data_IF_348490706542
#
_entry.id   IF_348490706542
#
_cell.length_a   1.000
_cell.length_b   1.000
_cell.length_c   1.000
_cell.angle_alpha   90.00
_cell.angle_beta   90.00
_cell.angle_gamma   90.00
#
_symmetry.space_group_name_H-M   'P 1'
#
loop_
_entity.id
_entity.type
_entity.pdbx_description
1 polymer ?
#
# COMPACT_ATOMS: atom_id res chain seq x y z
N UNK A 1 30.72 -7.97 13.82
CA UNK A 1 29.71 -7.89 12.71
C UNK A 1 29.01 -6.21 12.81
N UNK A 2 29.31 -4.89 12.13
CA UNK A 2 28.14 -4.00 11.54
C UNK A 2 27.44 -4.18 11.08
N UNK A 3 26.56 -5.47 10.11
CA UNK A 3 25.77 -5.47 8.96
C UNK A 3 24.24 -4.78 9.47
N UNK A 4 24.13 -5.02 11.42
CA UNK A 4 23.08 -4.86 11.94
C UNK A 4 22.81 -3.27 11.55
N UNK A 5 23.49 -2.06 12.11
CA UNK A 5 23.16 -0.94 12.40
C UNK A 5 23.02 -0.25 10.95
N UNK A 6 23.43 -0.58 9.87
CA UNK A 6 22.99 0.39 8.13
C UNK A 6 21.65 0.14 8.21
N UNK A 7 20.91 -1.15 8.28
CA UNK A 7 19.61 -1.76 8.09
C UNK A 7 18.85 -0.72 9.41
N UNK A 8 19.39 -0.32 10.25
CA UNK A 8 18.17 0.52 11.27
C UNK A 8 18.08 1.91 10.59
N UNK A 9 19.14 2.40 9.77
CA UNK A 9 18.96 3.86 8.99
C UNK A 9 18.34 4.17 8.21
N UNK A 10 17.61 3.18 7.62
CA UNK A 10 16.76 2.81 6.51
C UNK A 10 14.62 2.70 6.90
N UNK A 11 15.05 2.96 8.24
CA UNK A 11 13.24 2.98 8.66
C UNK A 11 12.33 4.17 8.71
N UNK A 12 13.15 5.44 7.98
CA UNK A 12 12.12 6.51 7.96
C UNK A 12 12.07 6.97 6.49
N UNK A 13 11.92 5.87 5.20
CA UNK A 13 11.27 6.80 4.56
C UNK A 13 9.90 7.70 4.17
N UNK A 14 10.16 8.64 4.15
CA UNK A 14 8.87 9.68 3.91
C UNK A 14 8.20 8.90 2.25
N UNK A 15 7.27 8.46 2.10
CA UNK A 15 6.60 8.30 1.15
C UNK A 15 5.67 9.93 1.22
N UNK A 16 5.53 10.00 0.05
CA UNK A 16 4.46 11.45 0.43
C UNK A 16 3.04 10.69 -1.01
N UNK A 17 2.01 10.85 -0.10
CA UNK A 17 1.09 10.12 -0.89
C UNK A 17 0.65 10.50 -2.11
N UNK A 18 1.51 11.60 -2.72
CA UNK A 18 1.07 11.78 -3.96
C UNK A 18 2.25 11.13 -4.85
N UNK A 19 2.56 10.91 -4.62
CA UNK A 19 3.48 10.07 -5.19
C UNK A 19 3.48 8.56 -5.34
N UNK A 20 2.95 8.17 -4.19
CA UNK A 20 2.45 6.82 -3.70
C UNK A 20 1.05 6.32 -4.51
N UNK A 21 0.23 7.57 -4.91
CA UNK A 21 -1.14 7.10 -5.81
C UNK A 21 -0.75 7.60 -7.08
N UNK A 22 0.24 8.23 -7.49
CA UNK A 22 0.70 8.07 -9.10
C UNK A 22 1.53 6.94 -9.39
N UNK A 23 1.99 5.91 -8.62
CA UNK A 23 2.79 4.68 -8.83
C UNK A 23 2.24 3.54 -8.93
N UNK A 24 1.05 3.73 -7.55
CA UNK A 24 0.23 2.69 -7.89
C UNK A 24 -0.91 2.98 -9.22
N UNK A 25 -1.89 4.06 -9.93
CA UNK A 25 -1.85 4.87 -10.65
C UNK A 25 -1.48 3.81 -12.17
N UNK A 26 -0.09 3.90 -12.14
CA UNK A 26 1.15 3.40 -13.07
C UNK A 26 1.02 1.56 -13.19
N UNK A 27 1.28 1.06 -11.66
CA UNK A 27 1.22 -0.27 -12.05
C UNK A 27 -0.68 -0.85 -12.12
N UNK A 28 -1.38 0.16 -11.89
CA UNK A 28 -2.50 -0.14 -12.37
C UNK A 28 -2.76 -0.32 -13.97
N UNK A 29 -2.69 0.00 -14.49
CA UNK A 29 -2.20 0.60 -15.89
C UNK A 29 -1.41 -0.10 -16.46
N UNK A 30 -0.15 -0.35 -16.04
CA UNK A 30 0.70 -1.58 -16.58
C UNK A 30 0.04 -3.23 -16.15
N UNK A 31 -0.29 -3.69 -15.23
CA UNK A 31 -1.08 -4.62 -14.68
C UNK A 31 -2.49 -4.44 -13.98
N UNK A 32 -3.77 -4.67 -14.63
CA UNK A 32 -5.00 -4.20 -14.63
C UNK A 32 -4.94 -5.60 -13.84
N UNK A 33 -5.72 -5.21 -12.36
CA UNK A 33 -6.11 -5.97 -11.18
C UNK A 33 -6.93 -7.08 -12.10
N UNK A 34 -7.25 -8.76 -11.87
CA UNK A 34 -8.10 -9.55 -12.35
C UNK A 34 -9.53 -9.12 -11.61
N UNK A 35 -10.34 -9.18 -12.23
CA UNK A 35 -12.20 -9.29 -11.83
C UNK A 35 -12.34 -10.27 -11.45
N UNK A 36 -12.62 -10.02 -9.98
CA UNK A 36 -13.03 -11.25 -9.00
C UNK A 36 -14.47 -10.81 -8.97
N UNK A 37 -15.50 -12.05 -9.39
CA UNK A 37 -16.81 -12.02 -9.24
C UNK A 37 -17.56 -10.99 -9.98
N UNK A 38 -16.66 -10.50 -11.40
CA UNK A 38 -17.12 -9.24 -11.99
C UNK A 38 -17.11 -8.12 -11.36
N UNK A 39 -16.75 -8.19 -10.35
CA UNK A 39 -15.32 -6.36 -9.19
C UNK A 39 -14.54 -6.38 -9.95
N UNK A 40 -13.93 -5.01 -10.27
CA UNK A 40 -12.82 -4.66 -10.32
C UNK A 40 -12.17 -3.92 -8.98
N UNK A 41 -11.10 -3.90 -9.03
CA UNK A 41 -10.24 -3.59 -7.56
C UNK A 41 -10.16 -2.25 -8.29
N UNK A 42 -10.76 -1.09 -6.97
CA UNK A 42 -10.61 0.45 -7.47
C UNK A 42 -10.01 0.61 -6.17
N UNK A 43 -8.76 1.45 -6.07
CA UNK A 43 -7.94 2.30 -5.34
C UNK A 43 -8.67 4.00 -5.46
N UNK A 44 -8.92 3.57 -4.06
CA UNK A 44 -9.57 5.67 -4.18
C UNK A 44 -8.24 6.29 -3.45
N UNK A 45 -7.29 6.00 -2.21
CA UNK A 45 -6.42 6.51 -2.29
C UNK A 45 -5.46 5.51 -1.11
N UNK A 46 -3.97 6.02 -1.13
CA UNK A 46 -2.89 5.44 -0.78
C UNK A 46 -2.27 6.43 0.41
N UNK A 47 -2.01 5.84 1.41
CA UNK A 47 -1.06 6.98 2.50
C UNK A 47 0.22 5.70 2.61
N UNK A 48 0.64 6.84 3.56
CA UNK A 48 1.86 5.41 4.41
C UNK A 48 1.25 6.24 6.12
N UNK A 49 1.28 4.90 6.77
CA UNK A 49 1.06 4.98 8.05
C UNK A 49 2.21 6.04 9.21
N UNK A 50 1.79 6.59 9.92
CA UNK A 50 2.83 7.14 10.97
C UNK A 50 3.75 6.40 11.83
N UNK A 51 3.96 4.94 11.53
CA UNK A 51 4.76 3.93 12.15
C UNK A 51 6.34 3.94 11.82
N UNK A 52 6.83 3.61 12.79
CA UNK A 52 8.88 3.23 12.77
C UNK A 52 9.12 2.19 11.79
N UNK A 53 7.95 1.40 11.24
CA UNK A 53 7.91 0.23 10.00
C UNK A 53 7.27 1.02 8.65
N UNK A 54 7.87 0.98 7.19
CA UNK A 54 6.98 1.49 6.03
C UNK A 54 5.81 0.78 6.24
N UNK A 55 5.15 1.29 6.33
CA UNK A 55 3.44 0.68 6.51
C UNK A 55 2.88 1.39 5.80
N UNK A 56 2.16 0.94 4.27
CA UNK A 56 1.53 1.45 3.09
C UNK A 56 -0.13 1.26 3.74
N UNK A 57 -1.27 2.12 3.70
CA UNK A 57 -2.48 2.03 3.95
C UNK A 57 -3.03 2.11 2.47
N UNK A 58 -3.88 0.87 1.65
CA UNK A 58 -4.52 1.38 0.71
C UNK A 58 -5.58 1.09 0.89
N UNK A 59 -6.33 2.85 0.41
CA UNK A 59 -7.84 2.35 0.68
C UNK A 59 -8.71 1.76 -0.86
N UNK A 60 -9.41 0.83 -0.66
CA UNK A 60 -10.01 -0.08 -1.57
C UNK A 60 -11.58 0.04 -1.65
N UNK A 61 -11.67 0.13 -2.47
CA UNK A 61 -13.33 -0.50 -2.65
C UNK A 61 -13.71 -1.91 -1.69
N UNK A 62 -13.10 -2.40 -1.85
CA UNK A 62 -13.48 -4.09 -1.84
C UNK A 62 -11.73 -4.95 -0.84
N UNK A 63 -11.81 -5.13 0.20
CA UNK A 63 -10.37 -5.67 0.68
C UNK A 63 -10.29 -7.45 0.12
N UNK A 64 -11.54 -8.05 -0.26
CA UNK A 64 -11.48 -9.27 -0.66
C UNK A 64 -11.47 -9.47 -1.81
N UNK A 65 -11.51 -8.41 -2.69
CA UNK A 65 -11.08 -8.59 -4.36
C UNK A 65 -9.46 -8.88 -4.84
N UNK A 66 -8.90 -8.11 -3.42
CA UNK A 66 -7.48 -8.01 -3.59
C UNK A 66 -6.55 -9.62 -3.21
N UNK A 67 -6.16 -10.29 -4.46
CA UNK A 67 -5.23 -11.83 -3.96
C UNK A 67 -4.33 -11.24 -3.60
N UNK A 68 -3.42 -12.34 -2.87
CA UNK A 68 -2.34 -12.28 -2.35
C UNK A 68 -1.03 -12.19 -3.30
N UNK A 69 -1.41 -12.52 -4.54
CA UNK A 69 -0.33 -12.61 -5.67
C UNK A 69 -0.37 -10.89 -6.41
N UNK A 70 -1.19 -10.61 -6.27
CA UNK A 70 -1.31 -8.98 -6.54
C UNK A 70 -0.84 -8.21 -5.85
N UNK A 71 -1.56 -8.32 -4.55
CA UNK A 71 -0.69 -7.71 -3.25
C UNK A 71 0.77 -7.45 -3.16
N UNK A 72 1.90 -8.76 -3.55
CA UNK A 72 3.02 -8.74 -4.01
C UNK A 72 3.57 -8.13 -5.05
N UNK A 73 3.18 -8.12 -5.93
CA UNK A 73 3.05 -7.00 -7.06
C UNK A 73 3.19 -5.34 -6.76
N UNK A 74 1.97 -4.98 -5.69
CA UNK A 74 1.78 -3.68 -5.46
C UNK A 74 3.50 -3.29 -4.26
N UNK A 75 3.16 -4.25 -3.12
CA UNK A 75 4.68 -3.93 -2.69
C UNK A 75 5.45 -3.65 -3.54
N UNK A 76 5.91 -5.00 -4.18
CA UNK A 76 7.13 -4.81 -5.26
C UNK A 76 7.31 -3.60 -6.04
N UNK A 77 6.27 -3.20 -6.64
CA UNK A 77 6.50 -1.88 -7.03
C UNK A 77 6.47 -0.73 -6.22
N UNK A 78 6.12 -0.34 -5.23
CA UNK A 78 6.53 0.63 -4.33
C UNK A 78 7.57 0.73 -3.59
N UNK A 79 8.72 -0.74 -3.26
CA UNK A 79 9.56 -1.50 -3.17
C UNK A 79 10.59 -0.37 -4.17
N UNK A 80 10.40 -0.99 -5.40
CA UNK A 80 11.83 -0.36 -6.11
C UNK A 80 11.67 0.96 -6.69
N UNK A 81 10.20 1.54 -6.13
CA UNK A 81 10.23 3.12 -6.24
C UNK A 81 10.49 3.79 -5.41
N UNK A 82 10.54 3.25 -4.07
CA UNK A 82 11.25 4.21 -3.05
C UNK A 82 12.34 3.60 -2.43
N UNK A 83 12.64 2.82 -3.29
CA UNK A 83 14.47 2.20 -2.79
C UNK A 83 14.55 1.31 -1.47
N UNK A 84 13.42 0.60 -1.45
CA UNK A 84 13.42 -0.29 -0.16
C UNK A 84 13.96 -1.75 -0.28
N UNK A 85 15.34 -1.56 -1.18
CA UNK A 85 15.85 -2.97 -1.25
C UNK A 85 16.36 -3.16 0.16
N UNK A 86 15.19 -4.80 0.70
CA UNK A 86 16.21 -4.95 1.53
C UNK A 86 14.65 -5.11 3.22
N UNK A 87 13.85 -3.91 3.13
CA UNK A 87 13.29 -3.72 4.29
C UNK A 87 11.78 -4.29 3.73
N UNK A 88 11.38 -5.31 4.68
CA UNK A 88 9.79 -5.50 4.33
C UNK A 88 8.91 -4.08 4.73
N UNK A 89 7.98 -4.33 3.47
CA UNK A 89 6.95 -3.05 3.65
C UNK A 89 6.13 -3.96 3.83
N UNK A 90 5.18 -3.39 4.58
CA UNK A 90 3.85 -3.76 5.42
C UNK A 90 2.82 -3.02 4.89
N UNK A 91 1.79 -3.90 3.91
CA UNK A 91 0.79 -3.17 2.69
C UNK A 91 -0.66 -3.76 4.23
N UNK A 92 -1.09 -2.65 4.19
CA UNK A 92 -1.96 -2.41 4.64
C UNK A 92 -3.49 -2.08 4.01
N UNK A 93 -4.46 -3.34 3.92
CA UNK A 93 -5.65 -2.92 2.90
C UNK A 93 -7.29 -2.47 3.59
N UNK A 94 -7.40 -1.50 3.67
CA UNK A 94 -8.73 -1.21 4.08
C UNK A 94 -9.86 -0.77 3.49
N UNK A 95 -11.02 -1.30 3.84
CA UNK A 95 -12.10 -0.80 2.83
C UNK A 95 -13.09 0.39 2.95
N UNK A 96 -12.88 1.45 2.42
CA UNK A 96 -13.80 2.65 2.09
C UNK A 96 -15.06 2.28 3.28
N UNK A 97 -15.47 1.55 3.03
CA UNK A 97 -16.79 1.11 4.01
C UNK A 97 -16.83 1.26 5.46
N UNK A 98 -15.42 0.90 5.78
CA UNK A 98 -14.90 0.92 7.09
C UNK A 98 -14.09 2.45 7.78
N UNK A 99 -14.30 3.18 6.92
CA UNK A 99 -13.89 4.81 6.92
C UNK A 99 -15.20 5.45 7.36
N UNK A 100 -16.39 4.94 6.26
CA UNK A 100 -17.93 6.01 6.38
C UNK A 100 -18.33 5.66 7.53
N UNK A 101 -18.31 4.36 8.30
CA UNK A 101 -18.93 3.62 9.44
C UNK A 101 -18.53 4.29 10.81
N UNK A 102 -16.86 4.40 10.74
CA UNK A 102 -16.33 5.35 11.53
C UNK A 102 -16.81 7.03 11.46
N UNK A 103 -16.77 7.28 10.78
CA UNK A 103 -17.08 8.73 10.76
C UNK A 103 -18.75 8.94 11.06
N UNK A 104 -19.93 8.09 10.70
CA UNK A 104 -21.61 8.29 10.80
C UNK A 104 -21.13 8.25 12.22
N UNK A 105 -20.81 7.23 13.11
CA UNK A 105 -20.83 6.56 14.33
C UNK A 105 -19.73 7.41 15.84
N UNK A 106 -19.21 8.81 14.92
CA UNK A 106 -18.75 10.06 15.53
C UNK A 106 -19.31 11.11 15.13
N UNK A 107 -20.95 11.07 15.25
CA UNK A 107 -21.69 12.00 14.79
C UNK A 107 -23.07 11.34 15.78
#
# INVERSE_FOLDING_TARGET
MPAALEVVGQRRIKMPPNELNRVLREAFLEHPPPSFKGRRLKVTYATQSSDESPTVVLFVNDTGLLHFSYRRYLEKKVRERFGLSGNPLKLVLRSEESRRSRARAAK
#
